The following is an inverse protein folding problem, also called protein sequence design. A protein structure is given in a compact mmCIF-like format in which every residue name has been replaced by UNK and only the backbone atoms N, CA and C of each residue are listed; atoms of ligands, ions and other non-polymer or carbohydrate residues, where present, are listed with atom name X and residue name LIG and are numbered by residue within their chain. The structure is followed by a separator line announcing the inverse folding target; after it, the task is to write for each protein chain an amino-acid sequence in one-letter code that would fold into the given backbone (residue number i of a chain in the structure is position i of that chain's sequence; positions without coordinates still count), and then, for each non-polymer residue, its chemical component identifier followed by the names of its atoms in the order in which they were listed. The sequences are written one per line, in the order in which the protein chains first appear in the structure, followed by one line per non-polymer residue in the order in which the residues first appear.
data_IF_184450382508
#
_entry.id   IF_184450382508
#
_cell.length_a   1.000
_cell.length_b   1.000
_cell.length_c   1.000
_cell.angle_alpha   90.00
_cell.angle_beta   90.00
_cell.angle_gamma   90.00
#
_symmetry.space_group_name_H-M   'P 1'
#
loop_
_entity.id
_entity.type
_entity.pdbx_description
1 polymer ?
#
# COMPACT_ATOMS: atom_id res chain seq x y z
N UNK A 1 21.47 -1.61 21.12
CA UNK A 1 21.32 -2.62 20.29
C UNK A 1 19.88 -3.00 19.74
N UNK A 2 18.85 -2.58 20.39
CA UNK A 2 17.45 -3.33 20.08
C UNK A 2 17.31 -2.05 18.76
N UNK A 3 17.15 -0.87 19.20
CA UNK A 3 16.71 0.35 18.03
C UNK A 3 17.71 0.08 16.81
N UNK A 4 19.17 -0.26 16.92
CA UNK A 4 20.17 -0.71 15.51
C UNK A 4 19.81 -1.55 15.20
N UNK A 5 19.13 -2.60 15.48
CA UNK A 5 18.57 -4.06 14.80
C UNK A 5 17.20 -3.45 13.73
N UNK A 6 16.87 -2.67 14.62
CA UNK A 6 15.38 -2.43 14.02
C UNK A 6 15.52 -1.39 12.95
N UNK A 7 16.49 -0.38 12.76
CA UNK A 7 16.95 0.31 11.78
C UNK A 7 17.48 -0.40 10.75
N UNK A 8 19.01 -1.29 10.98
CA UNK A 8 19.58 -2.35 9.99
C UNK A 8 18.12 -3.55 9.82
N UNK A 9 17.25 -3.86 9.96
CA UNK A 9 16.08 -4.56 9.45
C UNK A 9 15.57 -3.81 8.66
N UNK A 10 15.19 -2.40 8.73
CA UNK A 10 14.75 -1.67 7.76
C UNK A 10 15.58 -1.07 6.97
N UNK A 11 16.90 -1.50 6.98
CA UNK A 11 17.61 -0.86 5.38
C UNK A 11 17.37 -1.72 4.35
N UNK A 12 16.73 -1.05 3.26
CA UNK A 12 16.20 -1.35 1.94
C UNK A 12 17.30 -2.84 1.20
N UNK A 13 16.46 -4.00 1.22
CA UNK A 13 17.00 -4.72 0.76
C UNK A 13 16.85 -4.77 -0.88
N UNK A 14 18.01 -4.35 -1.81
CA UNK A 14 18.09 -4.22 -3.00
C UNK A 14 18.73 -5.52 -3.80
N UNK A 15 17.81 -6.01 -4.54
CA UNK A 15 17.63 -7.41 -5.24
C UNK A 15 17.73 -7.26 -6.68
N UNK A 16 17.90 -8.14 -7.96
CA UNK A 16 17.70 -8.14 -9.30
C UNK A 16 16.63 -8.24 -9.28
N UNK A 17 16.03 -8.13 -10.79
CA UNK A 17 13.88 -8.27 -10.78
C UNK A 17 13.82 -10.10 -10.89
N UNK A 18 15.16 -10.78 -11.37
CA UNK A 18 14.81 -12.31 -11.44
C UNK A 18 15.09 -12.40 -10.04
N UNK A 19 16.01 -12.08 -9.22
CA UNK A 19 15.52 -12.98 -7.60
C UNK A 19 14.11 -12.40 -7.29
N UNK A 20 13.55 -11.09 -7.20
CA UNK A 20 12.59 -10.71 -7.00
C UNK A 20 11.31 -11.72 -7.81
N UNK A 21 11.47 -12.07 -9.36
CA UNK A 21 10.28 -12.89 -9.52
C UNK A 21 10.51 -14.93 -9.25
N UNK A 22 11.85 -14.60 -8.46
CA UNK A 22 12.15 -16.12 -7.11
C UNK A 22 11.83 -16.24 -6.46
N UNK A 23 11.76 -14.97 -5.70
CA UNK A 23 11.03 -14.85 -4.07
C UNK A 23 9.43 -14.72 -4.07
N UNK A 24 8.85 -14.27 -5.50
CA UNK A 24 7.57 -14.37 -5.48
C UNK A 24 7.30 -16.07 -5.70
N UNK A 25 8.11 -17.12 -6.00
CA UNK A 25 7.47 -18.17 -6.24
C UNK A 25 7.30 -19.22 -4.60
N UNK A 26 8.34 -18.25 -3.75
CA UNK A 26 8.23 -18.94 -2.32
C UNK A 26 7.27 -18.12 -1.54
N UNK A 27 7.41 -16.75 -1.93
CA UNK A 27 6.69 -16.10 -0.38
C UNK A 27 5.29 -15.02 -1.31
N UNK A 28 4.24 -15.47 -1.32
CA UNK A 28 2.72 -14.58 -1.28
C UNK A 28 3.06 -13.58 -1.39
N UNK A 29 3.73 -13.03 0.03
CA UNK A 29 4.14 -11.37 0.74
C UNK A 29 4.15 -10.54 -0.81
N UNK A 30 5.17 -10.75 -1.06
CA UNK A 30 6.24 -10.13 -2.08
C UNK A 30 5.69 -9.43 -3.73
N UNK A 31 4.39 -9.77 -3.61
CA UNK A 31 3.36 -9.69 -4.44
C UNK A 31 2.00 -8.99 -3.93
N UNK A 32 1.73 -8.97 -3.11
CA UNK A 32 0.32 -8.97 -2.08
C UNK A 32 0.20 -7.34 -1.97
N UNK A 33 -1.14 -7.36 -2.37
CA UNK A 33 -1.82 -5.72 -3.00
C UNK A 33 -1.87 -5.16 -1.30
N UNK A 34 -2.33 -3.94 -1.46
CA UNK A 34 -2.29 -3.11 -0.19
C UNK A 34 -3.71 -3.53 0.87
N UNK A 35 -4.68 -4.07 0.17
CA UNK A 35 -5.50 -4.92 0.95
C UNK A 35 -5.01 -6.27 1.25
N UNK A 36 -4.57 -6.78 1.02
CA UNK A 36 -3.99 -8.40 1.25
C UNK A 36 -2.93 -8.21 2.41
N UNK A 37 -2.04 -7.16 2.42
CA UNK A 37 -1.12 -6.66 3.11
C UNK A 37 -1.75 -6.51 4.50
N UNK A 38 -2.86 -5.83 4.50
CA UNK A 38 -3.51 -4.90 5.90
C UNK A 38 -4.12 -6.45 6.27
N UNK A 39 -4.96 -7.01 5.65
CA UNK A 39 -5.15 -8.54 5.86
C UNK A 39 -4.41 -9.76 6.93
N UNK A 40 -3.52 -8.99 6.34
CA UNK A 40 -2.28 -10.11 6.63
C UNK A 40 -1.67 -9.52 8.45
N UNK A 41 -2.06 -8.08 8.32
CA UNK A 41 -1.36 -7.41 9.28
C UNK A 41 -2.16 -7.45 10.55
N UNK A 42 -3.76 -7.32 10.19
CA UNK A 42 -4.92 -7.85 11.06
C UNK A 42 -5.30 -9.36 11.58
N UNK A 43 -4.66 -9.90 10.95
CA UNK A 43 -4.53 -11.27 11.82
C UNK A 43 -5.93 -11.87 11.62
N UNK A 44 -6.23 -13.26 11.89
CA UNK A 44 -7.53 -13.64 12.04
C UNK A 44 -8.49 -13.35 13.11
N UNK A 45 -9.45 -13.92 13.16
CA UNK A 45 -10.58 -13.34 14.05
C UNK A 45 -10.61 -14.10 14.92
N UNK A 46 -10.99 -13.89 16.37
CA UNK A 46 -11.50 -14.79 17.22
C UNK A 46 -12.93 -14.46 17.01
N UNK A 47 -13.98 -16.47 16.84
CA UNK A 47 -15.24 -16.08 17.16
C UNK A 47 -15.66 -16.11 18.36
N UNK A 48 -16.90 -15.11 18.92
CA UNK A 48 -17.38 -15.12 19.97
C UNK A 48 -18.70 -14.83 19.76
N UNK A 49 -18.90 -16.15 20.71
CA UNK A 49 -20.42 -16.74 20.99
C UNK A 49 -20.58 -15.70 21.79
N UNK A 50 -21.49 -14.60 21.60
CA UNK A 50 -22.18 -13.81 22.64
C UNK A 50 -23.41 -14.67 23.55
N UNK A 51 -23.98 -15.09 23.41
CA UNK A 51 -25.23 -15.74 24.36
C UNK A 51 -24.42 -16.58 25.66
N UNK A 52 -22.66 -16.78 25.18
CA UNK A 52 -22.29 -17.46 26.33
C UNK A 52 -22.08 -16.54 27.86
N UNK A 53 -21.42 -14.76 27.78
CA UNK A 53 -21.32 -14.01 28.07
C UNK A 53 -22.92 -12.94 28.26
N UNK A 54 -23.45 -12.89 29.85
CA UNK A 54 -24.43 -11.58 30.46
C UNK A 54 -24.51 -10.71 29.53
N UNK A 55 -22.96 -10.10 29.61
CA UNK A 55 -23.26 -8.26 29.06
C UNK A 55 -22.82 -8.21 27.38
N UNK A 56 -22.23 -9.35 27.13
CA UNK A 56 -22.28 -9.24 25.61
C UNK A 56 -23.20 -9.52 25.15
N UNK A 57 -24.26 -10.45 25.37
CA UNK A 57 -25.43 -11.07 25.00
C UNK A 57 -26.66 -10.07 24.68
N UNK A 58 -26.10 -8.76 25.89
CA UNK A 58 -27.34 -7.92 26.15
C UNK A 58 -26.80 -6.71 24.54
N UNK A 59 -25.03 -6.93 24.42
CA UNK A 59 -24.96 -5.89 23.49
C UNK A 59 -24.83 -6.32 22.26
N UNK A 60 -24.58 -7.41 21.76
CA UNK A 60 -24.66 -8.12 20.60
C UNK A 60 -25.95 -8.62 20.13
N UNK A 61 -27.25 -9.16 21.08
CA UNK A 61 -28.94 -9.33 21.21
C UNK A 61 -28.00 -11.45 20.36
N UNK A 62 -27.45 -11.61 21.59
CA UNK A 62 -26.89 -13.20 20.88
C UNK A 62 -26.30 -13.11 19.47
N UNK A 63 -25.65 -12.39 19.13
CA UNK A 63 -24.82 -12.73 17.44
C UNK A 63 -23.82 -13.28 18.03
N UNK A 64 -23.32 -13.78 17.18
CA UNK A 64 -21.30 -14.33 17.02
C UNK A 64 -21.02 -13.36 16.56
N UNK A 65 -20.20 -12.94 16.97
CA UNK A 65 -18.81 -11.78 16.45
C UNK A 65 -17.42 -12.01 16.44
N UNK A 66 -17.24 -11.60 15.03
CA UNK A 66 -15.65 -11.77 14.93
C UNK A 66 -14.72 -10.78 15.20
N UNK A 67 -13.42 -11.03 16.71
CA UNK A 67 -12.72 -10.11 17.22
C UNK A 67 -11.45 -10.10 16.54
N UNK A 68 -10.70 -9.41 16.72
CA UNK A 68 -9.26 -9.54 15.74
C UNK A 68 -8.43 -8.87 17.29
N UNK A 69 -7.37 -9.39 17.64
CA UNK A 69 -6.51 -8.96 18.66
C UNK A 69 -5.76 -7.55 18.07
N UNK A 70 -5.41 -7.69 17.23
CA UNK A 70 -4.94 -5.99 16.37
C UNK A 70 -5.99 -4.77 17.50
N UNK A 71 -6.84 -5.01 16.98
CA UNK A 71 -8.11 -4.06 17.76
C UNK A 71 -8.76 -4.02 18.79
N UNK A 72 -8.22 -5.01 19.94
CA UNK A 72 -8.38 -5.20 21.04
C UNK A 72 -8.92 -4.01 22.21
N UNK A 73 -8.50 -2.86 21.78
CA UNK A 73 -8.61 -0.82 21.94
C UNK A 73 -9.60 -0.91 21.43
N UNK A 74 -10.85 -1.22 20.90
CA UNK A 74 -11.80 -0.52 20.11
C UNK A 74 -12.86 -1.04 20.24
N UNK A 75 -13.40 -1.09 21.98
CA UNK A 75 -14.27 -1.36 22.65
C UNK A 75 -15.61 -0.47 21.90
N UNK A 76 -16.63 -1.79 21.49
CA UNK A 76 -18.17 -0.83 20.80
C UNK A 76 -17.76 -0.64 19.65
N UNK A 77 -16.85 -0.91 18.80
CA UNK A 77 -16.89 -1.37 16.91
C UNK A 77 -16.55 -2.17 16.57
N UNK A 78 -16.89 -3.19 16.77
CA UNK A 78 -16.67 -4.71 16.74
C UNK A 78 -17.25 -4.81 14.94
N UNK A 79 -18.79 -4.21 14.94
CA UNK A 79 -19.26 -4.25 13.65
C UNK A 79 -18.54 -3.38 12.71
N UNK A 80 -18.03 -2.08 13.55
CA UNK A 80 -17.55 -1.33 11.89
C UNK A 80 -16.02 -1.98 11.77
N UNK A 81 -15.46 -2.17 12.75
CA UNK A 81 -13.99 -3.31 12.02
C UNK A 81 -14.28 -4.47 10.88
N UNK A 82 -15.53 -5.32 11.22
CA UNK A 82 -15.93 -6.33 10.97
C UNK A 82 -16.40 -5.94 9.49
N UNK A 83 -16.80 -4.58 8.99
CA UNK A 83 -17.22 -4.18 7.75
C UNK A 83 -15.91 -3.92 7.11
N UNK A 84 -15.16 -3.39 7.61
CA UNK A 84 -13.57 -2.89 7.12
C UNK A 84 -12.78 -3.91 6.23
N UNK A 85 -12.89 -5.28 7.12
CA UNK A 85 -11.81 -6.28 7.24
C UNK A 85 -13.00 -7.27 5.86
N UNK A 86 -14.32 -6.84 6.15
CA UNK A 86 -14.96 -7.55 5.10
C UNK A 86 -14.59 -6.44 3.59
N UNK A 87 -14.94 -5.41 3.73
CA UNK A 87 -14.15 -4.50 2.58
C UNK A 87 -12.76 -4.92 1.99
N UNK A 88 -11.48 -4.95 2.99
CA UNK A 88 -10.78 -5.66 2.71
C UNK A 88 -10.15 -6.75 1.89
N UNK A 89 -11.25 -7.59 2.25
CA UNK A 89 -11.45 -9.24 1.80
C UNK A 89 -11.94 -9.16 0.11
N UNK A 90 -12.61 -8.37 0.47
CA UNK A 90 -13.54 -7.84 -1.10
C UNK A 90 -12.33 -7.33 -2.06
N UNK A 91 -11.26 -6.73 -1.32
CA UNK A 91 -11.00 -5.55 -2.28
C UNK A 91 -9.40 -6.43 -2.43
N UNK A 92 -8.49 -7.20 -1.94
CA UNK A 92 -7.91 -8.16 -1.89
C UNK A 92 -7.80 -9.24 -2.96
N UNK A 93 -9.82 -9.72 -3.06
CA UNK A 93 -9.91 -10.65 -4.11
C UNK A 93 -9.76 -10.28 -5.60
N UNK A 94 -9.72 -8.59 -5.39
CA UNK A 94 -10.19 -7.95 -6.66
C UNK A 94 -11.09 -7.80 -7.39
N UNK A 95 -12.16 -7.92 -6.27
CA UNK A 95 -13.94 -7.61 -6.65
C UNK A 95 -13.74 -5.86 -6.73
N UNK A 96 -15.07 -5.39 -6.47
CA UNK A 96 -15.38 -3.96 -7.45
C UNK A 96 -15.00 -2.77 -5.62
N UNK A 97 -15.19 -3.59 -4.96
CA UNK A 97 -14.48 -2.73 -3.44
C UNK A 97 -13.09 -1.98 -4.07
N UNK A 98 -11.86 -2.69 -4.49
CA UNK A 98 -11.33 -2.03 -4.49
C UNK A 98 -10.81 -0.95 -5.60
N UNK A 99 -12.34 -0.05 -6.24
CA UNK A 99 -12.56 0.78 -6.72
C UNK A 99 -12.95 2.04 -5.74
N UNK A 100 -13.59 1.77 -4.50
CA UNK A 100 -13.92 2.20 -3.95
C UNK A 100 -13.42 2.75 -2.86
N UNK A 101 -13.78 3.90 -2.44
CA UNK A 101 -12.89 4.71 -1.04
C UNK A 101 -13.67 4.46 0.17
N UNK A 102 -12.68 4.11 1.30
CA UNK A 102 -13.46 3.58 2.16
C UNK A 102 -13.84 5.37 3.22
N UNK A 103 -15.01 5.19 3.48
CA UNK A 103 -15.73 6.50 4.25
C UNK A 103 -15.83 6.42 5.42
N UNK A 104 -15.56 6.92 6.42
CA UNK A 104 -15.38 6.55 8.10
C UNK A 104 -16.67 7.89 8.46
N UNK A 105 -17.37 7.32 8.53
CA UNK A 105 -19.02 8.28 8.88
C UNK A 105 -19.19 7.88 10.46
N UNK A 106 -19.71 8.89 11.32
CA UNK A 106 -19.84 9.08 12.80
C UNK A 106 -19.56 10.12 13.40
N UNK A 107 -19.98 10.62 14.53
CA UNK A 107 -20.12 11.78 15.45
C UNK A 107 -18.75 12.14 16.05
N UNK A 108 -18.31 12.80 16.20
CA UNK A 108 -17.35 13.67 16.77
C UNK A 108 -16.82 13.28 17.94
N UNK A 109 -15.40 12.51 17.99
CA UNK A 109 -15.22 11.75 18.98
C UNK A 109 -15.41 10.34 18.77
N UNK A 110 -16.23 10.09 18.17
CA UNK A 110 -16.48 8.52 17.52
C UNK A 110 -15.49 7.68 17.13
N UNK A 111 -13.63 7.48 17.94
CA UNK A 111 -12.94 6.90 17.35
C UNK A 111 -12.05 6.55 15.95
N UNK A 112 -12.78 7.35 15.03
CA UNK A 112 -12.44 7.18 13.24
C UNK A 112 -11.20 8.08 13.23
N UNK A 113 -10.59 8.70 13.65
CA UNK A 113 -9.10 9.08 13.63
C UNK A 113 -8.31 7.93 14.52
N UNK A 114 -8.80 7.29 14.96
CA UNK A 114 -7.81 6.61 15.98
C UNK A 114 -7.74 5.30 14.81
N UNK A 115 -8.93 4.81 14.72
CA UNK A 115 -9.04 3.95 13.78
C UNK A 115 -8.02 3.69 12.07
N UNK A 116 -8.12 5.22 11.59
CA UNK A 116 -7.19 5.74 10.64
C UNK A 116 -6.00 5.08 10.85
N UNK A 117 -5.58 5.82 12.17
CA UNK A 117 -4.17 5.88 13.02
C UNK A 117 -3.73 4.11 12.75
N UNK A 118 -4.93 2.78 13.49
CA UNK A 118 -4.60 2.23 13.81
C UNK A 118 -4.22 1.32 12.05
N UNK A 119 -4.94 1.60 11.31
CA UNK A 119 -5.01 1.09 9.78
C UNK A 119 -3.29 1.51 9.37
N UNK A 120 -3.10 2.90 9.60
CA UNK A 120 -1.59 3.22 9.04
C UNK A 120 -0.64 2.11 9.87
N UNK A 121 -0.66 2.48 11.00
CA UNK A 121 0.10 1.14 11.69
C UNK A 121 0.26 -0.62 11.33
N UNK A 122 -0.89 -0.84 11.19
CA UNK A 122 -0.93 -1.83 10.24
C UNK A 122 -0.40 -2.36 9.16
N UNK A 123 -0.03 -1.37 8.20
CA UNK A 123 0.70 -1.31 7.23
C UNK A 123 1.88 -0.96 6.96
N UNK A 124 2.53 -0.36 8.16
CA UNK A 124 4.19 -0.64 8.11
C UNK A 124 4.37 -1.94 8.72
N UNK A 125 3.66 -2.89 8.97
CA UNK A 125 3.84 -4.27 9.45
C UNK A 125 4.33 -4.82 7.98
N UNK A 126 3.77 -4.99 7.02
CA UNK A 126 3.95 -5.65 5.78
C UNK A 126 4.81 -4.80 4.91
N UNK A 127 5.98 -5.20 4.38
CA UNK A 127 6.89 -4.60 3.02
C UNK A 127 6.47 -3.91 1.99
N UNK A 128 6.80 -3.44 1.15
CA UNK A 128 6.62 -3.09 -0.52
C UNK A 128 7.40 -3.55 -1.12
N UNK A 129 7.53 -4.01 -2.06
CA UNK A 129 8.65 -4.34 -3.06
C UNK A 129 8.60 -3.22 -4.25
N UNK A 130 9.81 -2.19 -4.73
CA UNK A 130 9.31 -1.33 -5.38
C UNK A 130 10.72 -1.42 -6.43
N UNK A 131 10.26 -0.45 -7.73
CA UNK A 131 11.20 -0.60 -8.71
C UNK A 131 12.49 0.52 -8.62
N UNK A 132 13.70 0.13 -9.16
CA UNK A 132 14.69 0.96 -8.74
C UNK A 132 15.82 1.05 -10.20
N UNK A 133 16.74 1.93 -10.17
CA UNK A 133 16.93 2.42 -11.76
C UNK A 133 18.03 2.93 -11.34
N UNK A 134 19.19 3.33 -11.46
CA UNK A 134 20.49 3.60 -11.54
C UNK A 134 20.82 4.20 -10.08
N UNK A 135 20.36 3.51 -8.97
CA UNK A 135 20.50 3.23 -7.70
C UNK A 135 19.68 4.29 -7.04
N UNK A 136 18.93 4.82 -7.35
CA UNK A 136 17.23 5.84 -7.03
C UNK A 136 16.42 4.91 -7.23
N UNK A 137 15.70 5.23 -6.03
CA UNK A 137 14.24 4.43 -5.82
C UNK A 137 13.13 5.13 -6.49
N UNK A 138 11.75 4.40 -7.36
CA UNK A 138 11.02 4.96 -8.20
C UNK A 138 10.27 5.97 -7.10
N UNK A 139 10.14 6.95 -7.51
CA UNK A 139 9.29 8.01 -6.35
C UNK A 139 8.38 8.33 -6.03
N UNK A 140 7.58 6.97 -6.84
CA UNK A 140 6.01 6.86 -7.03
C UNK A 140 5.83 5.28 -6.74
N UNK A 141 7.04 4.67 -5.72
CA UNK A 141 6.66 3.20 -5.59
C UNK A 141 6.14 2.69 -6.52
N UNK A 142 6.79 2.29 -7.52
CA UNK A 142 6.59 1.77 -8.61
C UNK A 142 6.44 0.07 -8.35
N UNK A 143 5.33 -0.83 -8.50
CA UNK A 143 5.34 -2.13 -7.87
C UNK A 143 6.39 -2.71 -9.23
N UNK A 144 7.28 -3.77 -9.25
CA UNK A 144 7.76 -4.36 -10.00
C UNK A 144 7.08 -4.80 -11.04
N UNK A 145 5.67 -5.34 -10.73
CA UNK A 145 4.94 -5.93 -11.57
C UNK A 145 4.27 -4.58 -13.13
N UNK A 146 4.55 -3.15 -12.70
CA UNK A 146 4.64 -2.45 -13.68
C UNK A 146 4.99 -2.39 -15.33
N UNK A 147 6.25 -2.88 -14.83
CA UNK A 147 7.10 -3.62 -16.30
C UNK A 147 6.31 -4.93 -17.15
N UNK A 148 5.99 -6.04 -16.23
CA UNK A 148 5.05 -6.99 -17.51
C UNK A 148 3.69 -6.19 -17.51
N UNK A 149 2.66 -6.82 -18.85
CA UNK A 149 1.54 -6.80 -19.79
C UNK A 149 0.95 -8.20 -19.11
N UNK A 150 -0.53 -7.97 -18.35
CA UNK A 150 -1.22 -9.51 -18.50
C UNK A 150 -1.14 -9.79 -19.82
N UNK A 151 -1.39 -9.36 -20.49
CA UNK A 151 -1.52 -10.28 -22.26
C UNK A 151 -0.35 -11.04 -22.80
N UNK A 152 0.65 -10.21 -22.38
CA UNK A 152 1.77 -10.64 -23.40
C UNK A 152 2.52 -11.51 -22.40
N UNK A 153 2.61 -11.07 -20.75
CA UNK A 153 3.87 -11.72 -19.60
C UNK A 153 2.79 -13.06 -19.08
N UNK A 154 1.77 -12.16 -18.86
CA UNK A 154 0.65 -13.36 -17.76
C UNK A 154 0.33 -14.93 -17.84
N UNK A 155 0.64 -15.63 -18.67
CA UNK A 155 0.76 -16.95 -19.10
C UNK A 155 2.06 -17.70 -18.80
N UNK A 156 3.07 -16.85 -18.77
CA UNK A 156 4.80 -16.94 -18.74
C UNK A 156 5.15 -16.81 -16.62
N UNK A 157 4.37 -15.94 -16.66
CA UNK A 157 4.46 -15.70 -15.16
C UNK A 157 3.38 -16.58 -14.29
N UNK A 158 2.41 -16.94 -14.79
CA UNK A 158 1.91 -17.75 -14.49
C UNK A 158 2.70 -19.05 -14.03
N UNK A 159 3.16 -19.42 -15.20
CA UNK A 159 3.67 -20.74 -15.50
C UNK A 159 5.01 -20.84 -14.64
N UNK A 160 5.73 -20.10 -14.82
CA UNK A 160 7.47 -20.15 -14.48
C UNK A 160 7.32 -19.76 -12.83
N UNK A 161 6.70 -18.50 -12.32
CA UNK A 161 6.18 -18.37 -11.19
C UNK A 161 4.82 -18.50 -10.09
N UNK A 162 4.36 -18.57 -10.66
CA UNK A 162 2.31 -19.19 -9.81
C UNK A 162 2.29 -17.63 -10.33
N UNK A 163 2.30 -16.52 -10.69
CA UNK A 163 1.74 -15.52 -10.16
C UNK A 163 0.39 -14.91 -11.31
N UNK A 164 -0.53 -15.15 -10.74
CA UNK A 164 -1.78 -14.92 -11.51
C UNK A 164 -2.26 -13.83 -12.46
N UNK A 165 -2.54 -13.25 -13.76
CA UNK A 165 -3.18 -12.32 -14.24
C UNK A 165 -3.56 -11.55 -13.40
N UNK A 166 -4.31 -11.82 -12.23
CA UNK A 166 -4.97 -10.94 -11.77
C UNK A 166 -3.85 -9.74 -11.30
N UNK A 167 -2.70 -10.38 -10.77
CA UNK A 167 -1.86 -9.17 -10.17
C UNK A 167 -1.29 -8.41 -11.05
N UNK A 168 -1.06 -8.36 -12.34
CA UNK A 168 -0.69 -8.11 -13.36
C UNK A 168 -1.20 -6.82 -14.03
N UNK A 169 -1.68 -5.43 -12.66
CA UNK A 169 -2.72 -4.40 -13.21
C UNK A 169 -1.89 -2.99 -13.31
N UNK A 170 -0.75 -3.12 -12.25
CA UNK A 170 0.00 -1.99 -12.40
C UNK A 170 0.77 -1.48 -13.80
N UNK A 171 0.29 -0.06 -13.46
CA UNK A 171 0.90 1.07 -14.69
C UNK A 171 2.20 1.13 -14.58
N UNK A 172 3.03 1.58 -15.32
CA UNK A 172 4.17 1.72 -15.74
C UNK A 172 4.01 3.56 -15.09
N UNK A 173 4.77 4.29 -14.74
CA UNK A 173 4.89 5.58 -13.98
C UNK A 173 5.53 6.59 -15.17
N UNK A 174 5.67 7.84 -15.28
CA UNK A 174 6.53 8.46 -16.27
C UNK A 174 7.90 8.28 -15.53
N UNK A 175 8.13 8.08 -14.27
CA UNK A 175 9.68 7.72 -13.87
C UNK A 175 10.15 6.73 -14.64
N UNK A 176 9.41 5.63 -14.27
CA UNK A 176 9.93 4.06 -14.81
C UNK A 176 10.04 4.11 -16.45
N UNK A 177 8.86 4.81 -17.11
CA UNK A 177 8.43 4.42 -18.32
C UNK A 177 9.96 5.06 -19.18
N UNK A 178 10.75 6.71 -18.56
CA UNK A 178 12.10 7.18 -18.93
C UNK A 178 12.73 6.14 -19.06
N UNK A 179 12.81 5.29 -17.81
CA UNK A 179 14.15 4.60 -17.42
C UNK A 179 14.28 3.47 -18.40
N UNK A 180 12.84 2.80 -18.80
CA UNK A 180 13.19 1.86 -19.38
C UNK A 180 13.42 2.03 -21.04
N UNK A 181 13.27 3.21 -21.59
CA UNK A 181 13.58 3.63 -22.72
C UNK A 181 15.31 4.37 -22.79
N UNK A 182 15.88 4.67 -21.42
CA UNK A 182 17.16 4.71 -21.40
C UNK A 182 18.07 3.45 -21.40
N UNK A 183 17.30 2.27 -21.33
CA UNK A 183 17.77 1.40 -20.62
C UNK A 183 17.92 0.51 -22.43
N UNK A 184 16.93 1.25 -23.08
CA UNK A 184 16.86 0.37 -24.42
C UNK A 184 15.88 -0.80 -24.34
N UNK A 185 14.71 -0.62 -23.28
CA UNK A 185 13.72 -1.97 -23.29
C UNK A 185 14.18 -2.88 -22.70
N UNK A 186 15.51 -2.84 -21.73
CA UNK A 186 16.16 -4.10 -21.21
C UNK A 186 15.10 -3.69 -19.53
N UNK A 187 15.16 -4.23 -19.38
CA UNK A 187 14.05 -4.64 -18.11
C UNK A 187 15.12 -5.33 -17.02
N UNK A 188 16.12 -6.24 -17.15
CA UNK A 188 16.86 -6.60 -16.31
C UNK A 188 17.70 -5.51 -15.85
N UNK A 189 17.94 -3.95 -16.12
CA UNK A 189 18.67 -3.24 -15.53
C UNK A 189 17.96 -2.57 -14.62
N UNK A 190 16.75 -2.92 -14.16
CA UNK A 190 15.97 -2.40 -13.17
C UNK A 190 16.23 -3.50 -11.56
N UNK A 191 16.40 -2.79 -10.78
CA UNK A 191 16.34 -3.59 -9.48
C UNK A 191 15.06 -3.20 -8.85
N UNK A 192 15.08 -3.82 -7.67
CA UNK A 192 14.24 -4.01 -6.97
C UNK A 192 14.62 -3.95 -5.90
N UNK A 193 13.65 -2.43 -4.84
CA UNK A 193 14.08 -2.72 -3.40
C UNK A 193 12.58 -2.94 -2.04
N UNK A 194 13.39 -4.09 -1.15
CA UNK A 194 12.30 -4.23 -0.56
C UNK A 194 12.27 -2.97 0.71
N UNK A 195 10.82 -2.24 0.45
CA UNK A 195 10.73 -0.90 1.50
C UNK A 195 9.62 -1.21 2.62
N UNK A 196 9.96 -0.73 3.62
CA UNK A 196 8.68 -0.93 4.97
C UNK A 196 8.19 0.17 4.78
N UNK A 197 6.82 0.41 5.00
CA UNK A 197 5.83 1.61 4.76
C UNK A 197 6.16 2.23 5.68
N UNK A 198 6.13 3.61 5.87
CA UNK A 198 6.65 4.94 6.94
C UNK A 198 5.67 5.32 6.90
N UNK A 199 4.98 5.68 8.67
CA UNK A 199 3.87 7.01 8.02
C UNK A 199 4.97 8.32 8.64
N UNK A 200 6.45 7.87 8.94
CA UNK A 200 6.66 8.98 9.38
C UNK A 200 7.74 9.88 7.90
N UNK A 201 7.82 8.83 7.22
CA UNK A 201 8.92 9.15 6.29
C UNK A 201 8.22 8.96 4.70
N UNK A 202 6.52 9.16 5.38
CA UNK A 202 5.85 9.05 3.97
C UNK A 202 5.93 8.22 2.80
N UNK A 203 6.07 6.77 2.64
CA UNK A 203 6.58 5.59 2.41
C UNK A 203 5.53 4.97 2.05
N UNK A 204 4.73 4.82 1.32
CA UNK A 204 3.27 3.34 0.91
C UNK A 204 2.06 4.13 1.93
N UNK A 205 2.49 5.33 2.87
CA UNK A 205 1.48 6.25 3.56
C UNK A 205 1.73 7.39 3.80
N UNK A 206 0.15 7.97 3.61
CA UNK A 206 0.17 9.53 3.34
C UNK A 206 -0.94 9.84 4.30
N UNK A 207 -0.74 11.19 4.84
CA UNK A 207 -2.23 11.76 5.27
C UNK A 207 -2.35 13.17 4.47
N UNK A 208 -3.32 13.64 3.74
CA UNK A 208 -3.56 14.77 3.60
C UNK A 208 -4.69 15.71 4.22
N UNK A 209 -4.54 16.65 4.45
CA UNK A 209 -5.03 17.15 5.17
C UNK A 209 -5.79 18.72 4.28
N UNK A 210 -6.76 18.94 4.21
CA UNK A 210 -7.59 19.32 3.08
C UNK A 210 -7.62 20.98 3.61
N UNK A 211 -7.25 21.67 2.57
CA UNK A 211 -6.94 22.63 2.33
C UNK A 211 -8.12 23.76 2.54
N UNK A 212 -7.73 25.23 2.65
CA UNK A 212 -9.10 26.08 2.45
C UNK A 212 -9.68 25.44 0.88
N UNK A 213 -11.35 25.78 0.77
CA UNK A 213 -12.26 25.53 -0.06
C UNK A 213 -11.17 26.33 -1.52
N UNK A 214 -10.91 27.85 -1.33
CA UNK A 214 -10.32 28.97 -1.69
C UNK A 214 -8.62 28.68 -2.71
N UNK A 215 -7.99 27.57 -1.58
CA UNK A 215 -6.80 27.70 -1.72
C UNK A 215 -5.85 26.47 -1.71
N UNK A 216 -6.98 25.12 -1.90
CA UNK A 216 -6.46 23.75 -1.82
C UNK A 216 -5.78 23.32 -3.06
N UNK A 217 -4.18 23.59 -3.09
CA UNK A 217 -3.22 23.29 -3.97
C UNK A 217 -3.53 21.84 -4.23
N UNK A 218 -3.69 21.23 -5.20
CA UNK A 218 -4.19 20.08 -6.04
C UNK A 218 -2.36 19.28 -5.97
N UNK A 219 -1.23 20.37 -6.09
CA UNK A 219 0.04 19.41 -5.91
C UNK A 219 0.45 19.07 -4.47
N UNK A 220 -0.58 18.99 -3.33
CA UNK A 220 -0.58 18.32 -1.90
C UNK A 220 -1.14 16.71 -2.43
N UNK A 221 -1.92 16.65 -3.48
CA UNK A 221 -2.03 14.81 -3.55
C UNK A 221 -1.38 14.44 -5.12
N UNK A 222 -0.93 14.91 -6.26
CA UNK A 222 -0.38 14.85 -7.29
C UNK A 222 1.33 14.99 -7.38
N UNK A 223 1.95 15.82 -6.78
CA UNK A 223 3.11 16.79 -6.69
C UNK A 223 3.13 18.07 -7.65
N UNK A 224 4.30 18.49 -8.29
CA UNK A 224 4.44 19.69 -9.19
C UNK A 224 5.86 19.52 -9.80
N UNK A 225 6.07 20.12 -10.54
CA UNK A 225 7.61 20.77 -11.90
C UNK A 225 8.63 21.02 -10.16
N UNK A 226 9.35 20.63 -9.84
CA UNK A 226 10.98 21.29 -9.55
C UNK A 226 11.42 22.75 -10.18
N UNK A 227 11.25 23.59 -10.15
CA UNK A 227 12.10 24.85 -10.43
C UNK A 227 13.77 24.85 -11.09
N UNK A 228 14.20 23.90 -9.67
CA UNK A 228 15.97 24.20 -10.03
C UNK A 228 16.22 22.62 -10.83
N UNK A 229 15.20 21.96 -11.29
CA UNK A 229 15.35 20.64 -12.04
C UNK A 229 15.67 21.20 -13.83
N UNK A 230 14.78 22.61 -13.58
CA UNK A 230 14.43 23.12 -14.92
C UNK A 230 16.12 23.81 -15.37
N UNK A 231 16.74 23.65 -14.74
CA UNK A 231 18.14 23.76 -15.49
C UNK A 231 18.89 22.64 -16.38
N UNK A 232 18.31 21.48 -15.87
CA UNK A 232 18.49 20.11 -16.50
C UNK A 232 17.99 19.11 -17.13
N UNK A 233 16.61 19.66 -16.91
CA UNK A 233 15.21 18.97 -17.62
C UNK A 233 14.02 19.83 -17.94
N UNK A 234 13.57 19.32 -19.30
CA UNK A 234 12.46 19.83 -19.80
C UNK A 234 11.53 19.79 -18.59
N UNK A 235 10.03 20.82 -18.87
CA UNK A 235 9.34 20.87 -17.82
C UNK A 235 8.25 19.86 -18.04
N UNK A 236 8.66 18.98 -18.89
CA UNK A 236 7.47 17.75 -19.41
C UNK A 236 8.72 16.51 -19.23
N UNK A 237 9.69 17.04 -18.94
CA UNK A 237 10.60 15.52 -18.28
C UNK A 237 9.97 14.94 -16.97
N UNK A 238 9.75 13.81 -17.02
CA UNK A 238 9.66 13.02 -15.83
C UNK A 238 10.56 13.54 -14.55
N UNK A 239 11.72 13.62 -14.62
CA UNK A 239 12.83 13.86 -13.56
C UNK A 239 12.55 15.06 -12.94
N UNK A 240 12.07 16.13 -14.04
CA UNK A 240 11.80 17.52 -13.93
C UNK A 240 10.68 17.85 -12.65
N UNK A 241 10.22 17.01 -12.37
CA UNK A 241 8.76 16.05 -11.68
C UNK A 241 9.03 16.31 -10.00
N UNK A 242 8.39 16.97 -9.06
CA UNK A 242 8.64 16.84 -8.02
C UNK A 242 7.49 15.69 -7.58
N UNK A 243 7.68 14.53 -7.03
CA UNK A 243 6.54 13.22 -7.27
C UNK A 243 6.01 13.39 -5.61
N UNK A 244 6.01 14.62 -4.80
CA UNK A 244 5.99 14.92 -3.24
C UNK A 244 4.44 14.62 -2.80
N UNK A 245 3.44 14.61 -4.11
CA UNK A 245 2.16 14.73 -3.67
C UNK A 245 1.70 12.93 -2.90
N UNK A 246 0.45 13.20 -2.21
CA UNK A 246 0.06 11.97 -1.03
C UNK A 246 -0.26 11.03 -2.17
N UNK A 247 -0.91 10.94 -3.19
CA UNK A 247 -1.30 9.67 -4.06
C UNK A 247 0.41 9.22 -4.56
N UNK A 248 1.37 10.08 -4.92
CA UNK A 248 2.43 9.33 -5.58
C UNK A 248 3.32 8.67 -4.15
N UNK A 249 3.40 9.32 -3.15
CA UNK A 249 3.91 9.44 -1.95
C UNK A 249 3.21 7.68 -0.91
N UNK A 250 1.55 7.91 -1.46
CA UNK A 250 0.76 6.40 -0.55
C UNK A 250 0.59 5.34 -1.78
N UNK A 251 1.31 5.40 -2.73
CA UNK A 251 1.33 4.28 -3.85
C UNK A 251 1.49 3.04 -3.29
N UNK A 252 0.82 1.33 -3.53
CA UNK A 252 0.88 -0.08 -3.30
C UNK A 252 -0.09 0.11 -1.63
N UNK A 253 0.20 1.29 -0.51
CA UNK A 253 -0.13 1.27 0.70
C UNK A 253 -1.86 2.11 1.08
N UNK A 254 -1.67 2.97 1.53
CA UNK A 254 -2.75 3.79 2.14
C UNK A 254 -3.22 5.30 2.24
N UNK A 255 -3.72 6.06 1.83
CA UNK A 255 -3.84 7.34 1.62
C UNK A 255 -4.82 7.96 2.75
N UNK A 256 -5.08 8.91 3.70
CA UNK A 256 -6.07 9.13 4.34
C UNK A 256 -6.34 10.49 3.24
N UNK A 257 -7.39 10.86 3.34
CA UNK A 257 -8.01 12.59 3.40
C UNK A 257 -8.94 12.50 4.40
N UNK A 258 -8.31 13.86 4.94
CA UNK A 258 -8.88 14.32 6.32
C UNK A 258 -10.16 14.75 5.98
#
# INVERSE_FOLDING_TARGET
DHYQSRYEAAKDEEMSLQEFLALCKDDKSAYANAAERLLMAIGEPEIIDTAKDPRLSRIFSNRVISRYETFKDFYGMEDAIEQIVSYLKHAAQGLEERKQILYLLGPVGGGKSSLAEKLKSLMEAMPIYVLSANGERSPVNDHPFCLFKATEDGEILKTDYGIEQRYLRSIMSPWAAKRLHEFGGDITKFKVMKVRPSILDQIGIAKTEPGDENNQDISSLVGKVDIRKLEHYSQDDPDAYSYSGALCKANQGLMEFV
#
